data_IF_411767483471
#
_entry.id   IF_411767483471
#
_cell.length_a   1.000
_cell.length_b   1.000
_cell.length_c   1.000
_cell.angle_alpha   90.00
_cell.angle_beta   90.00
_cell.angle_gamma   90.00
#
_symmetry.space_group_name_H-M   'P 1'
#
loop_
_entity.id
_entity.type
_entity.pdbx_description
1 polymer ?
#
# COMPACT_ATOMS: atom_id res chain seq x y z
N UNK A 1 11.79 11.03 8.62
CA UNK A 1 12.01 9.16 8.89
C UNK A 1 12.65 8.67 7.36
N UNK A 2 13.10 7.45 7.86
CA UNK A 2 14.49 6.73 7.05
C UNK A 2 13.68 5.67 6.65
N UNK A 3 14.52 4.82 6.42
CA UNK A 3 14.35 3.59 5.92
C UNK A 3 14.77 2.61 7.27
N UNK A 4 14.17 2.01 7.70
CA UNK A 4 14.42 0.90 8.71
C UNK A 4 14.25 -0.71 7.96
N UNK A 5 15.35 -1.31 8.51
CA UNK A 5 15.16 -2.78 8.41
C UNK A 5 14.40 -3.57 9.26
N UNK A 6 13.45 -4.25 8.92
CA UNK A 6 12.29 -5.10 9.50
C UNK A 6 12.41 -6.36 9.54
N UNK A 7 12.32 -7.11 11.28
CA UNK A 7 12.28 -8.65 10.32
C UNK A 7 11.57 -9.07 9.78
N UNK A 8 11.51 -10.42 9.31
CA UNK A 8 10.38 -11.13 8.46
C UNK A 8 9.20 -11.35 8.81
N UNK A 9 9.02 -11.85 10.17
CA UNK A 9 7.51 -11.57 11.38
C UNK A 9 7.27 -10.82 11.43
N UNK A 10 7.85 -9.54 10.91
CA UNK A 10 6.72 -8.56 11.28
C UNK A 10 6.36 -7.71 9.85
N UNK A 11 6.83 -8.51 8.96
CA UNK A 11 6.07 -8.20 7.15
C UNK A 11 5.01 -7.67 7.55
N UNK A 12 3.83 -8.40 7.69
CA UNK A 12 2.90 -8.11 8.02
C UNK A 12 1.60 -8.08 9.09
N UNK A 13 1.24 -6.99 9.44
CA UNK A 13 0.34 -6.67 10.58
C UNK A 13 -0.85 -7.05 10.76
N UNK A 14 -1.54 -7.48 12.09
CA UNK A 14 -2.82 -7.60 11.90
C UNK A 14 -3.20 -7.48 13.49
N UNK A 15 -4.29 -6.75 13.38
CA UNK A 15 -5.20 -5.64 14.73
C UNK A 15 -6.45 -5.84 14.70
N UNK A 16 -7.04 -5.41 15.93
CA UNK A 16 -8.62 -5.73 15.96
C UNK A 16 -9.37 -5.11 15.04
N UNK A 17 -8.83 -4.75 13.81
CA UNK A 17 -10.00 -4.04 12.64
C UNK A 17 -9.90 -5.34 11.22
N UNK A 18 -8.87 -5.90 11.38
CA UNK A 18 -8.63 -7.17 10.19
C UNK A 18 -10.29 -7.59 9.95
N UNK A 19 -11.04 -8.11 10.13
CA UNK A 19 -12.33 -8.35 10.00
C UNK A 19 -13.27 -7.38 9.11
N UNK A 20 -13.15 -6.36 10.15
CA UNK A 20 -13.89 -5.13 8.99
C UNK A 20 -13.52 -5.15 7.83
N UNK A 21 -11.94 -4.60 7.86
CA UNK A 21 -11.40 -4.24 6.92
C UNK A 21 -11.43 -5.22 6.05
N UNK A 22 -11.24 -6.61 5.91
CA UNK A 22 -11.79 -7.61 4.80
C UNK A 22 -12.71 -7.89 4.64
N UNK A 23 -14.14 -7.49 5.17
CA UNK A 23 -14.95 -7.20 4.76
C UNK A 23 -15.63 -5.96 3.39
N UNK A 24 -14.92 -4.34 3.97
CA UNK A 24 -14.67 -3.26 3.00
C UNK A 24 -13.63 -4.22 1.89
N UNK A 25 -12.41 -4.73 2.23
CA UNK A 25 -11.58 -5.06 1.19
C UNK A 25 -13.18 -5.83 -0.26
N UNK A 26 -13.50 -6.95 0.78
CA UNK A 26 -14.41 -7.69 -0.45
C UNK A 26 -15.74 -6.98 -1.11
N UNK A 27 -16.15 -5.73 -0.43
CA UNK A 27 -17.08 -5.11 -0.68
C UNK A 27 -16.45 -4.33 -2.44
N UNK A 28 -15.47 -3.62 -1.87
CA UNK A 28 -14.36 -2.60 -3.53
C UNK A 28 -14.16 -3.69 -4.27
N UNK A 29 -13.58 -4.97 -3.62
CA UNK A 29 -13.50 -6.05 -5.07
C UNK A 29 -14.62 -6.62 -5.87
N UNK A 30 -15.96 -6.70 -5.25
CA UNK A 30 -17.26 -6.41 -5.97
C UNK A 30 -17.51 -5.15 -6.68
N UNK A 31 -17.02 -4.27 -6.36
CA UNK A 31 -17.68 -3.04 -6.68
C UNK A 31 -16.74 -2.50 -7.80
N UNK A 32 -14.96 -2.83 -7.83
CA UNK A 32 -14.47 -2.39 -8.48
C UNK A 32 -13.15 -2.93 -9.02
N UNK A 33 -13.48 -4.37 -9.08
CA UNK A 33 -12.50 -5.22 -9.44
C UNK A 33 -11.25 -5.07 -10.04
N UNK A 34 -11.50 -4.23 -10.98
CA UNK A 34 -10.31 -3.78 -12.34
C UNK A 34 -9.32 -2.92 -11.51
N UNK A 35 -10.27 -1.79 -10.50
CA UNK A 35 -8.88 -1.11 -9.73
C UNK A 35 -8.75 -1.39 -8.88
N UNK A 36 -9.20 -2.46 -7.69
CA UNK A 36 -8.52 -3.48 -6.84
C UNK A 36 -7.43 -4.60 -7.35
N UNK A 37 -7.57 -4.76 -8.55
CA UNK A 37 -6.78 -6.11 -8.73
C UNK A 37 -6.65 -5.55 -10.18
N UNK A 38 -5.27 -5.64 -10.67
CA UNK A 38 -4.69 -5.64 -12.25
C UNK A 38 -3.72 -6.40 -12.58
N UNK A 39 -3.38 -7.14 -13.61
CA UNK A 39 -2.07 -7.41 -14.22
C UNK A 39 -2.06 -6.56 -15.57
N UNK A 40 -0.78 -6.80 -15.61
CA UNK A 40 -0.37 -6.07 -17.20
C UNK A 40 -0.75 -7.41 -18.48
N UNK A 41 -0.54 -8.56 -17.73
CA UNK A 41 -0.65 -9.64 -19.17
C UNK A 41 -0.72 -11.45 -18.44
N UNK A 42 -1.92 -11.70 -18.19
CA UNK A 42 -2.48 -13.04 -17.73
C UNK A 42 -1.00 -14.36 -18.32
N UNK A 43 -0.77 -14.18 -19.34
CA UNK A 43 -0.22 -14.92 -20.06
C UNK A 43 1.32 -14.89 -19.85
N UNK A 44 1.77 -13.71 -19.54
CA UNK A 44 3.01 -13.53 -18.73
C UNK A 44 3.83 -14.03 -18.14
N UNK A 45 4.59 -15.31 -17.83
CA UNK A 45 5.25 -15.78 -17.39
C UNK A 45 5.87 -15.65 -16.12
N UNK A 46 6.73 -14.55 -16.44
CA UNK A 46 7.59 -13.59 -15.28
C UNK A 46 6.65 -12.85 -14.56
N UNK A 47 5.46 -12.56 -14.75
CA UNK A 47 4.43 -12.13 -13.93
C UNK A 47 4.06 -13.09 -13.24
N UNK A 48 3.72 -14.02 -13.72
CA UNK A 48 2.88 -15.93 -12.94
C UNK A 48 3.98 -15.98 -12.13
N UNK A 49 5.34 -15.73 -12.68
CA UNK A 49 6.47 -16.54 -11.46
C UNK A 49 6.34 -15.72 -10.24
N UNK A 50 6.38 -14.55 -10.27
CA UNK A 50 5.85 -13.26 -9.33
C UNK A 50 5.28 -13.88 -8.20
N UNK A 51 3.93 -13.69 -9.00
CA UNK A 51 2.52 -13.52 -8.65
C UNK A 51 2.37 -15.00 -7.69
N UNK A 52 2.52 -16.02 -8.36
CA UNK A 52 3.19 -17.25 -7.61
C UNK A 52 3.72 -17.36 -6.41
N UNK A 53 5.16 -17.18 -6.63
CA UNK A 53 5.93 -17.00 -5.44
C UNK A 53 5.33 -16.24 -4.13
N UNK A 54 4.57 -14.88 -4.48
CA UNK A 54 4.27 -14.32 -3.58
C UNK A 54 2.81 -15.12 -2.81
N UNK A 55 1.97 -15.48 -3.63
CA UNK A 55 0.95 -16.16 -3.08
C UNK A 55 1.41 -17.52 -2.30
N UNK A 56 2.04 -18.24 -2.66
CA UNK A 56 2.69 -19.59 -2.01
C UNK A 56 3.31 -19.52 -0.86
N UNK A 57 4.07 -17.84 -0.66
CA UNK A 57 5.23 -17.67 -0.11
C UNK A 57 4.16 -16.74 1.59
N UNK A 58 2.80 -16.42 0.96
CA UNK A 58 1.88 -15.62 2.05
C UNK A 58 1.33 -17.06 2.66
N UNK A 59 0.68 -17.39 1.45
CA UNK A 59 -0.30 -18.78 2.16
C UNK A 59 -0.09 -20.27 2.69
N UNK A 60 1.53 -20.73 1.91
CA UNK A 60 1.35 -21.94 2.43
C UNK A 60 2.40 -21.45 3.73
N UNK A 61 3.56 -20.48 3.79
CA UNK A 61 4.53 -20.26 4.66
C UNK A 61 4.41 -19.44 5.64
N UNK A 62 3.60 -18.24 5.57
CA UNK A 62 4.22 -17.02 6.49
C UNK A 62 2.78 -17.14 7.04
N UNK A 63 1.63 -17.15 6.14
CA UNK A 63 0.43 -16.36 7.53
C UNK A 63 0.23 -18.13 8.53
N UNK A 64 0.04 -19.16 8.00
CA UNK A 64 0.25 -20.14 8.78
C UNK A 64 1.29 -20.78 10.01
N UNK A 65 2.31 -20.13 9.73
CA UNK A 65 3.80 -20.17 10.83
C UNK A 65 3.59 -18.66 11.98
N UNK A 66 3.23 -17.39 11.02
CA UNK A 66 3.19 -16.44 12.11
C UNK A 66 2.19 -16.00 12.74
N UNK A 67 0.71 -16.40 12.05
CA UNK A 67 -0.57 -16.82 12.69
C UNK A 67 -0.95 -17.72 12.72
N UNK A 68 -0.79 -18.82 13.40
CA UNK A 68 -1.62 -19.96 13.53
C UNK A 68 -2.74 -19.91 14.32
N UNK A 69 -2.91 -19.08 14.99
CA UNK A 69 -4.61 -18.58 15.45
C UNK A 69 -5.57 -18.19 14.47
N UNK A 70 -5.12 -17.43 13.85
CA UNK A 70 -5.79 -17.20 12.42
C UNK A 70 -5.82 -17.54 11.25
N UNK A 71 -5.00 -18.58 10.87
CA UNK A 71 -4.51 -18.97 9.68
C UNK A 71 -4.47 -21.09 10.15
N UNK A 72 -5.14 -21.96 9.59
CA UNK A 72 -4.76 -23.00 9.80
C UNK A 72 -4.83 -23.58 8.82
N UNK A 73 -3.56 -24.94 8.75
CA UNK A 73 -4.00 -25.96 8.02
C UNK A 73 -4.79 -26.89 8.11
N UNK A 74 -5.56 -27.56 7.37
CA UNK A 74 -5.87 -29.00 7.49
C UNK A 74 -5.76 -29.43 6.25
N UNK A 75 -5.83 -30.68 6.16
CA UNK A 75 -6.12 -32.06 4.79
C UNK A 75 -7.41 -31.72 4.82
N UNK A 76 -7.62 -31.65 3.54
CA UNK A 76 -8.79 -31.94 2.47
C UNK A 76 -9.03 -33.48 2.37
N UNK A 77 -9.86 -34.11 3.21
CA UNK A 77 -10.23 -35.52 3.13
C UNK A 77 -10.68 -36.51 1.50
N UNK A 78 -11.10 -35.50 0.92
CA UNK A 78 -11.71 -35.99 -0.49
C UNK A 78 -10.44 -35.56 -1.44
N UNK A 79 -9.53 -34.31 -1.19
CA UNK A 79 -8.43 -34.40 -2.04
C UNK A 79 -7.36 -35.02 -1.57
N UNK A 80 -6.91 -35.15 -0.56
CA UNK A 80 -5.54 -35.22 -0.07
C UNK A 80 -4.61 -33.95 -0.42
N UNK A 81 -5.17 -32.92 -0.55
CA UNK A 81 -4.29 -31.92 -0.68
C UNK A 81 -4.91 -30.92 0.61
N UNK A 82 -3.46 -29.79 0.85
CA UNK A 82 -3.91 -29.24 2.29
C UNK A 82 -4.21 -28.20 1.72
N UNK A 83 -5.01 -27.25 2.76
CA UNK A 83 -5.86 -26.39 2.25
C UNK A 83 -5.31 -25.08 3.59
N UNK A 84 -5.29 -23.76 3.44
CA UNK A 84 -6.11 -22.96 4.48
C UNK A 84 -6.92 -22.32 4.81
N UNK A 85 -7.48 -22.24 6.17
CA UNK A 85 -8.58 -21.98 6.80
C UNK A 85 -8.32 -20.71 7.47
N UNK A 86 -8.82 -19.54 6.89
CA UNK A 86 -8.99 -18.32 7.50
C UNK A 86 -9.99 -18.24 8.93
N UNK A 87 -9.69 -18.21 10.07
CA UNK A 87 -10.68 -18.72 10.92
C UNK A 87 -11.91 -17.56 11.23
N UNK A 88 -11.12 -16.24 10.77
CA UNK A 88 -12.15 -14.89 11.09
C UNK A 88 -12.90 -14.89 9.97
N UNK A 89 -12.56 -15.18 8.36
CA UNK A 89 -13.59 -14.93 7.48
C UNK A 89 -14.53 -16.85 7.16
N UNK A 90 -14.01 -17.23 8.29
CA UNK A 90 -14.39 -18.81 7.41
C UNK A 90 -14.04 -19.41 6.47
N UNK A 91 -13.16 -18.93 5.37
CA UNK A 91 -12.99 -19.46 4.13
C UNK A 91 -11.61 -19.66 3.78
N UNK A 92 -11.90 -20.98 2.70
CA UNK A 92 -11.05 -21.95 2.73
C UNK A 92 -10.36 -21.39 1.34
N UNK A 93 -8.95 -21.71 1.35
CA UNK A 93 -8.22 -21.04 0.19
C UNK A 93 -6.84 -22.29 -0.16
N UNK A 94 -6.73 -22.83 -1.58
CA UNK A 94 -5.55 -23.51 -1.78
C UNK A 94 -4.40 -22.57 -1.08
N UNK A 95 -3.03 -23.43 -0.21
CA UNK A 95 -1.90 -23.05 -0.17
C UNK A 95 -1.12 -22.53 -1.30
N UNK A 96 -1.13 -23.10 -2.46
CA UNK A 96 -0.14 -22.99 -3.49
C UNK A 96 -1.18 -22.48 -4.47
N UNK A 97 -0.61 -22.07 -5.73
CA UNK A 97 -0.90 -21.48 -6.52
C UNK A 97 -0.95 -22.35 -7.75
N UNK A 98 -1.85 -22.90 -8.76
CA UNK A 98 -1.54 -24.04 -9.82
C UNK A 98 -1.46 -23.02 -11.12
N UNK A 99 -0.99 -24.17 -12.06
CA UNK A 99 -0.89 -23.24 -13.36
C UNK A 99 -2.17 -22.94 -13.77
N UNK A 100 -3.47 -23.69 -13.45
CA UNK A 100 -4.48 -23.19 -13.82
C UNK A 100 -5.38 -22.36 -13.24
N UNK A 101 -4.26 -21.77 -12.14
CA UNK A 101 -5.25 -20.59 -11.50
C UNK A 101 -4.70 -19.30 -12.26
N UNK A 102 -6.01 -18.30 -12.48
CA UNK A 102 -5.97 -16.95 -13.20
C UNK A 102 -4.63 -16.12 -12.01
N UNK A 103 -4.12 -15.11 -12.53
CA UNK A 103 -3.32 -14.27 -11.59
C UNK A 103 -3.92 -13.30 -11.20
N UNK A 104 -5.55 -12.77 -12.07
CA UNK A 104 -6.56 -11.96 -10.91
C UNK A 104 -7.04 -12.71 -10.02
N UNK A 105 -7.32 -14.09 -10.18
CA UNK A 105 -7.61 -15.42 -8.81
C UNK A 105 -7.19 -15.00 -8.38
N UNK A 106 -5.66 -14.94 -8.01
CA UNK A 106 -4.64 -15.12 -6.97
C UNK A 106 -4.35 -13.82 -6.24
N UNK A 107 -4.11 -12.57 -7.17
CA UNK A 107 -4.49 -11.26 -6.63
C UNK A 107 -5.39 -11.05 -5.83
N UNK A 108 -6.89 -11.60 -6.46
CA UNK A 108 -8.04 -11.21 -5.29
C UNK A 108 -7.97 -12.02 -3.93
N UNK A 109 -7.46 -13.44 -4.41
CA UNK A 109 -7.24 -13.95 -2.91
C UNK A 109 -6.27 -13.76 -1.81
N UNK A 110 -5.37 -13.04 -2.48
CA UNK A 110 -4.36 -12.04 -1.62
C UNK A 110 -5.43 -10.92 -1.03
N UNK A 111 -5.85 -9.87 -1.28
CA UNK A 111 -6.80 -8.52 -1.02
C UNK A 111 -7.87 -9.19 -0.53
N UNK A 112 -8.39 -10.64 -0.53
CA UNK A 112 -9.19 -10.62 0.58
C UNK A 112 -8.60 -11.41 2.02
N UNK A 113 -7.61 -11.76 1.64
CA UNK A 113 -7.30 -12.24 3.18
C UNK A 113 -5.82 -11.87 3.62
N UNK A 114 -5.40 -10.98 3.17
CA UNK A 114 -4.16 -10.19 4.12
C UNK A 114 -4.62 -8.48 3.44
N UNK A 115 -4.66 -7.73 4.87
CA UNK A 115 -5.11 -6.65 4.60
C UNK A 115 -4.11 -5.22 4.42
N UNK A 116 -3.34 -5.66 4.17
CA UNK A 116 -1.88 -4.75 3.26
C UNK A 116 -2.13 -4.82 1.60
N UNK A 117 -1.95 -3.63 0.88
CA UNK A 117 -2.04 -3.70 -0.36
C UNK A 117 -0.91 -3.88 -0.73
N UNK A 118 -0.77 -4.44 -2.16
CA UNK A 118 0.54 -4.75 -2.76
C UNK A 118 0.72 -4.83 -4.23
N UNK A 119 2.04 -3.54 -4.53
CA UNK A 119 2.71 -3.83 -6.00
C UNK A 119 3.44 -4.62 -6.11
N UNK A 120 3.42 -5.82 -7.27
CA UNK A 120 4.67 -5.89 -7.45
C UNK A 120 5.38 -5.67 -8.69
N UNK A 121 6.22 -5.27 -8.82
CA UNK A 121 7.40 -4.49 -9.54
C UNK A 121 8.44 -5.59 -10.32
N UNK A 122 8.28 -6.03 -11.65
CA UNK A 122 9.21 -6.68 -12.34
C UNK A 122 10.74 -6.04 -12.71
N UNK A 123 11.55 -6.63 -12.59
CA UNK A 123 13.35 -6.16 -13.27
C UNK A 123 13.35 -5.96 -14.66
N UNK A 124 13.24 -4.86 -15.55
CA UNK A 124 13.10 -4.74 -16.95
C UNK A 124 14.64 -4.50 -17.19
N UNK A 125 15.44 -5.26 -18.17
CA UNK A 125 16.10 -4.14 -18.34
C UNK A 125 16.33 -3.83 -19.53
N UNK A 126 16.90 -2.69 -19.65
CA UNK A 126 17.07 -1.26 -20.73
C UNK A 126 18.03 -2.33 -21.86
N UNK A 127 17.80 -1.91 -23.10
CA UNK A 127 18.63 -2.12 -24.27
C UNK A 127 19.83 -1.54 -24.36
N UNK A 128 19.97 -0.34 -23.70
CA UNK A 128 21.27 0.44 -23.37
C UNK A 128 21.57 0.96 -22.32
N UNK A 129 21.48 -0.11 -21.60
CA UNK A 129 22.32 -0.11 -20.05
C UNK A 129 22.27 -1.04 -19.08
N UNK A 130 23.31 -1.77 -18.42
CA UNK A 130 23.01 -2.76 -17.20
C UNK A 130 22.13 -2.29 -16.55
N UNK A 131 21.81 -1.58 -16.28
CA UNK A 131 20.79 -0.79 -14.88
C UNK A 131 19.58 -1.64 -15.45
N UNK A 132 18.54 -2.28 -14.36
CA UNK A 132 17.83 -2.73 -14.35
C UNK A 132 16.24 -1.39 -13.92
N UNK A 133 15.64 -1.62 -14.80
CA UNK A 133 14.46 -0.55 -14.66
C UNK A 133 12.95 -1.37 -13.31
N UNK A 134 12.28 -0.78 -12.89
CA UNK A 134 11.49 -1.50 -12.18
C UNK A 134 10.24 -1.32 -12.41
N UNK A 135 8.95 -1.96 -13.13
CA UNK A 135 8.13 -1.56 -14.02
C UNK A 135 7.12 -2.79 -13.13
N UNK A 136 5.81 -2.07 -12.33
CA UNK A 136 4.40 -2.02 -11.87
C UNK A 136 3.66 -3.33 -13.08
N UNK A 137 3.54 -4.68 -13.05
CA UNK A 137 3.49 -5.37 -13.90
C UNK A 137 1.73 -6.40 -13.11
N UNK A 138 1.59 -6.20 -11.74
CA UNK A 138 0.88 -6.86 -10.97
C UNK A 138 0.30 -6.20 -9.76
N UNK A 139 -1.08 -5.83 -9.35
CA UNK A 139 -1.59 -5.18 -7.94
C UNK A 139 -2.33 -5.70 -7.67
N UNK A 140 -2.55 -5.71 -6.48
CA UNK A 140 -3.60 -5.89 -5.50
C UNK A 140 -4.12 -4.75 -4.28
N UNK A 141 -5.00 -4.00 -4.27
CA UNK A 141 -4.58 -2.14 -3.66
C UNK A 141 -6.02 -1.87 -3.74
N UNK A 142 -6.40 -2.62 -2.37
CA UNK A 142 -7.43 -1.72 -2.03
C UNK A 142 -7.75 -0.32 -1.60
N UNK A 143 -6.48 0.17 -0.82
CA UNK A 143 -6.64 1.57 -0.23
C UNK A 143 -5.07 2.28 -0.81
N UNK A 144 -4.88 2.73 -1.71
CA UNK A 144 -3.76 3.47 -2.19
C UNK A 144 -4.70 5.35 -2.11
N UNK A 145 -4.29 5.76 -1.87
CA UNK A 145 -3.94 7.31 -1.44
C UNK A 145 -3.61 8.30 -2.41
N UNK A 146 -4.56 9.27 -3.16
CA UNK A 146 -4.43 10.14 -3.86
C UNK A 146 -3.49 9.28 -5.72
N UNK A 147 -3.78 8.29 -6.10
CA UNK A 147 -3.87 7.74 -7.25
C UNK A 147 -4.46 6.40 -7.46
N UNK A 148 -5.09 6.17 -8.80
CA UNK A 148 -5.84 5.05 -9.02
C UNK A 148 -4.65 3.95 -9.78
N UNK A 149 -4.76 2.96 -9.47
CA UNK A 149 -3.93 2.12 -9.48
C UNK A 149 -3.57 0.77 -10.76
N UNK A 150 -4.74 1.14 -11.70
CA UNK A 150 -5.16 1.20 -13.23
C UNK A 150 -4.28 2.04 -13.74
N UNK A 151 -4.13 3.25 -13.48
CA UNK A 151 -3.48 4.29 -14.45
C UNK A 151 -1.75 3.93 -14.12
N UNK A 152 -1.60 3.13 -13.42
CA UNK A 152 -0.01 3.22 -12.87
C UNK A 152 0.61 2.11 -13.60
N UNK A 153 -0.45 0.74 -13.73
CA UNK A 153 0.33 -0.43 -13.79
C UNK A 153 0.61 -0.31 -15.52
N UNK A 154 1.61 -0.99 -15.40
CA UNK A 154 2.69 -0.77 -16.88
C UNK A 154 3.69 0.17 -17.42
N UNK A 155 3.56 0.48 -16.14
CA UNK A 155 4.72 2.03 -16.32
C UNK A 155 5.70 1.96 -14.87
N UNK A 156 7.02 2.48 -15.26
CA UNK A 156 8.23 2.75 -15.14
C UNK A 156 7.76 3.12 -13.54
N UNK A 157 8.77 2.50 -12.64
CA UNK A 157 9.07 3.42 -11.29
C UNK A 157 8.79 4.94 -11.55
N UNK A 158 9.98 5.54 -12.06
CA UNK A 158 10.49 6.78 -12.31
C UNK A 158 9.14 7.29 -12.49
N UNK A 159 8.39 6.99 -13.79
CA UNK A 159 6.95 7.26 -14.60
C UNK A 159 6.02 7.16 -13.51
N UNK A 160 6.08 6.24 -12.49
CA UNK A 160 4.81 6.62 -11.49
C UNK A 160 4.94 7.36 -10.67
N UNK A 161 6.22 7.78 -9.85
CA UNK A 161 6.42 8.95 -9.68
C UNK A 161 6.56 10.28 -9.80
N UNK A 162 6.84 10.66 -11.49
CA UNK A 162 6.56 11.70 -11.98
C UNK A 162 5.99 12.84 -11.93
N UNK A 163 4.70 12.92 -11.04
CA UNK A 163 3.98 13.88 -10.56
C UNK A 163 4.36 14.29 -9.05
N UNK A 164 5.35 13.46 -8.66
CA UNK A 164 6.09 13.55 -7.04
C UNK A 164 7.23 14.79 -7.03
N UNK A 165 6.79 16.22 -6.26
CA UNK A 165 7.85 17.07 -6.44
C UNK A 165 9.63 16.95 -6.19
N UNK A 166 10.03 17.13 -7.24
CA UNK A 166 11.68 16.81 -6.85
C UNK A 166 11.86 15.79 -6.92
N UNK A 167 11.01 14.87 -7.09
CA UNK A 167 11.29 13.45 -7.28
C UNK A 167 12.68 13.08 -8.67
N UNK A 168 12.80 13.64 -9.70
CA UNK A 168 13.69 13.15 -10.06
C UNK A 168 15.12 13.73 -10.11
N UNK A 169 15.04 15.01 -9.31
CA UNK A 169 16.48 15.78 -8.84
C UNK A 169 16.73 15.44 -7.83
N UNK A 170 15.98 14.66 -6.88
CA UNK A 170 16.59 14.65 -5.22
C UNK A 170 16.36 13.19 -5.01
N UNK A 171 15.62 12.28 -5.58
CA UNK A 171 15.20 10.84 -5.12
C UNK A 171 15.54 10.09 -5.97
N UNK A 172 15.31 9.99 -7.59
CA UNK A 172 15.16 9.18 -8.41
C UNK A 172 16.61 7.95 -8.53
N UNK A 173 17.91 8.75 -8.59
CA UNK A 173 18.63 8.07 -8.10
C UNK A 173 19.19 7.45 -7.20
N UNK A 174 18.84 7.95 -5.94
CA UNK A 174 18.99 6.57 -4.84
C UNK A 174 17.78 6.47 -4.42
N UNK A 175 16.85 6.24 -5.05
CA UNK A 175 16.10 5.18 -4.90
C UNK A 175 16.09 3.49 -6.02
N UNK A 176 16.32 4.02 -7.18
CA UNK A 176 16.98 3.09 -8.22
C UNK A 176 18.43 2.25 -7.76
N UNK A 177 19.42 2.65 -7.28
CA UNK A 177 19.96 2.46 -6.63
C UNK A 177 19.47 1.64 -5.48
N UNK A 178 18.89 2.09 -4.65
CA UNK A 178 18.23 0.95 -3.67
C UNK A 178 17.66 -0.24 -4.02
N UNK A 179 16.61 0.18 -4.92
CA UNK A 179 15.92 -1.22 -5.52
C UNK A 179 17.07 -2.28 -6.08
N UNK A 180 17.83 -1.71 -6.82
CA UNK A 180 19.02 -2.47 -7.49
C UNK A 180 19.44 -3.33 -6.46
N UNK A 181 19.72 -2.54 -5.05
CA UNK A 181 20.62 -3.53 -4.07
C UNK A 181 19.86 -3.80 -3.66
N UNK A 182 18.98 -4.20 -2.60
CA UNK A 182 18.19 -4.59 -2.26
C UNK A 182 17.61 -6.38 -2.37
N UNK A 183 18.62 -7.52 -1.95
CA UNK A 183 18.70 -8.37 -1.98
C UNK A 183 17.85 -9.28 -0.90
N UNK A 184 17.23 -10.34 -1.75
CA UNK A 184 15.81 -11.47 -1.13
C UNK A 184 16.61 -11.81 0.13
N UNK A 185 15.85 -11.82 1.27
CA UNK A 185 15.74 -11.70 3.01
C UNK A 185 16.54 -10.39 3.70
N UNK A 186 16.55 -9.51 2.38
CA UNK A 186 16.22 -8.25 3.34
C UNK A 186 14.68 -7.84 3.39
N UNK A 187 14.52 -7.27 4.45
CA UNK A 187 13.48 -6.49 4.10
C UNK A 187 13.29 -5.48 4.59
N UNK A 188 12.09 -4.28 4.39
CA UNK A 188 12.65 -3.34 5.05
C UNK A 188 11.50 -2.13 4.89
N UNK A 189 11.52 -1.37 6.53
CA UNK A 189 10.09 -0.63 5.98
C UNK A 189 10.46 1.09 5.95
N UNK A 190 9.36 1.80 6.22
CA UNK A 190 9.13 3.05 5.92
C UNK A 190 7.77 3.66 6.76
N UNK A 191 7.68 4.84 6.81
CA UNK A 191 6.23 5.20 6.73
C UNK A 191 5.95 6.44 6.63
N UNK A 192 4.84 6.65 5.20
CA UNK A 192 4.78 7.50 4.89
C UNK A 192 3.08 7.94 5.44
N UNK A 193 2.92 9.55 5.64
CA UNK A 193 1.38 10.23 5.71
C UNK A 193 1.51 11.30 5.60
N UNK A 194 0.36 11.66 5.53
CA UNK A 194 -0.55 12.83 4.95
C UNK A 194 -1.98 12.83 5.75
N UNK A 195 -2.76 13.84 5.88
CA UNK A 195 -3.87 14.52 6.17
C UNK A 195 -4.61 14.25 5.03
N UNK A 196 -6.00 13.37 5.36
CA UNK A 196 -7.58 13.57 4.66
C UNK A 196 -8.84 13.93 5.02
N UNK A 197 -9.14 14.74 4.81
CA UNK A 197 -10.39 15.27 5.30
C UNK A 197 -11.57 15.05 4.39
N UNK A 198 -12.18 14.87 5.01
CA UNK A 198 -13.63 14.55 4.23
C UNK A 198 -13.30 13.35 3.12
N UNK A 199 -12.47 12.37 3.99
CA UNK A 199 -12.12 11.14 3.19
C UNK A 199 -12.19 9.73 4.01
N UNK A 200 -12.16 8.80 3.38
CA UNK A 200 -12.71 7.17 3.79
C UNK A 200 -11.10 6.44 3.38
N UNK A 201 -11.17 5.57 4.32
CA UNK A 201 -10.06 4.46 3.54
C UNK A 201 -9.86 4.55 2.44
N UNK A 202 -10.90 4.02 1.24
CA UNK A 202 -10.94 4.13 -0.03
C UNK A 202 -11.12 5.18 -0.49
N UNK A 203 -9.89 5.82 -0.74
CA UNK A 203 -9.56 7.54 -1.62
C UNK A 203 -8.79 7.68 -2.78
N UNK A 204 -8.71 6.02 -3.52
CA UNK A 204 -8.18 5.96 -4.63
C UNK A 204 -8.18 7.29 -6.21
N UNK A 205 -8.98 8.27 -5.63
CA UNK A 205 -8.93 9.45 -6.35
C UNK A 205 -7.61 10.24 -6.79
N UNK A 206 -7.39 10.58 -8.14
CA UNK A 206 -6.18 11.34 -8.61
C UNK A 206 -6.09 12.36 -7.97
N UNK A 207 -5.30 13.15 -6.71
CA UNK A 207 -5.62 14.17 -5.72
C UNK A 207 -4.11 15.05 -6.75
N UNK A 208 -3.26 14.21 -7.68
CA UNK A 208 -2.53 15.73 -8.30
C UNK A 208 -3.42 16.53 -9.39
N UNK A 209 -4.86 15.57 -10.05
CA UNK A 209 -5.49 16.41 -10.67
C UNK A 209 -6.46 17.43 -10.01
N UNK A 210 -7.04 18.57 -9.89
CA UNK A 210 -8.11 19.29 -9.54
C UNK A 210 -9.36 18.65 -9.63
N UNK A 211 -9.54 17.00 -8.77
CA UNK A 211 -10.99 16.44 -8.95
C UNK A 211 -11.74 17.28 -7.55
N UNK A 212 -11.02 17.72 -6.92
CA UNK A 212 -12.11 18.26 -5.80
C UNK A 212 -12.16 20.18 -5.73
N UNK A 213 -11.91 20.79 -6.97
CA UNK A 213 -12.07 22.38 -7.02
C UNK A 213 -13.26 22.74 -6.28
N UNK A 214 -14.05 21.99 -5.88
CA UNK A 214 -15.29 22.34 -5.63
C UNK A 214 -16.19 22.83 -4.28
N UNK A 215 -15.71 22.03 -3.02
CA UNK A 215 -15.84 22.25 -1.83
C UNK A 215 -15.05 22.54 -0.45
N UNK A 216 -13.70 22.67 -0.65
CA UNK A 216 -12.85 22.73 0.47
C UNK A 216 -11.74 23.71 -0.25
N UNK A 217 -12.05 24.84 0.26
CA UNK A 217 -10.67 26.47 -0.16
C UNK A 217 -10.57 26.73 1.06
N UNK A 218 -9.84 26.80 1.99
CA UNK A 218 -9.17 27.45 3.17
C UNK A 218 -10.20 26.94 4.24
N UNK A 219 -10.30 26.15 4.79
CA UNK A 219 -10.89 25.59 5.81
C UNK A 219 -10.89 26.24 6.78
N UNK A 220 -12.05 27.08 7.88
CA UNK A 220 -11.04 27.01 9.03
C UNK A 220 -11.50 25.80 10.27
N UNK A 221 -11.40 26.14 11.23
CA UNK A 221 -11.64 25.24 12.37
C UNK A 221 -12.97 24.37 12.26
N UNK A 222 -14.14 25.73 12.31
CA UNK A 222 -15.56 25.30 12.61
C UNK A 222 -15.76 24.24 10.70
N UNK A 223 -15.42 24.04 10.06
CA UNK A 223 -15.56 23.35 9.08
C UNK A 223 -15.24 21.90 8.81
N UNK A 224 -14.14 21.94 9.86
CA UNK A 224 -13.61 20.70 9.79
C UNK A 224 -14.77 19.45 10.43
N UNK A 225 -15.20 18.67 9.91
CA UNK A 225 -15.64 17.40 10.20
C UNK A 225 -14.49 16.18 10.77
N UNK A 226 -14.72 16.42 12.31
CA UNK A 226 -13.45 15.76 12.97
C UNK A 226 -13.61 14.04 12.99
N UNK A 227 -14.77 13.89 12.73
CA UNK A 227 -15.05 12.28 12.22
C UNK A 227 -14.58 11.75 11.11
N UNK A 228 -14.37 12.79 10.08
CA UNK A 228 -13.66 12.58 8.51
C UNK A 228 -12.76 12.90 8.38
N UNK A 229 -11.69 13.42 9.47
CA UNK A 229 -10.53 14.27 8.92
C UNK A 229 -9.57 13.21 10.05
N UNK A 230 -8.51 12.82 9.35
CA UNK A 230 -7.49 11.66 9.68
C UNK A 230 -6.40 11.73 9.11
N UNK A 231 -5.62 11.93 10.44
CA UNK A 231 -3.84 11.28 9.89
C UNK A 231 -3.71 10.07 9.31
N UNK A 232 -3.75 10.08 8.11
CA UNK A 232 -3.26 8.60 7.29
C UNK A 232 -1.86 8.41 7.44
N UNK A 233 -1.75 7.56 7.82
CA UNK A 233 -0.31 6.70 8.00
C UNK A 233 -0.34 5.24 7.13
N UNK A 234 0.61 5.13 6.52
CA UNK A 234 1.22 4.04 5.34
C UNK A 234 2.16 3.25 6.14
N UNK A 235 2.16 2.70 6.66
CA UNK A 235 3.50 1.23 6.98
C UNK A 235 3.91 0.70 5.49
N UNK A 236 4.85 1.27 5.02
CA UNK A 236 5.49 0.86 3.66
C UNK A 236 6.26 -0.19 4.20
N UNK A 237 6.10 -1.97 3.28
CA UNK A 237 7.27 -2.64 3.70
C UNK A 237 7.90 -2.73 2.01
N UNK A 238 9.03 -3.00 1.56
CA UNK A 238 9.81 -3.43 0.58
C UNK A 238 10.42 -4.97 0.44
N UNK A 239 10.66 -5.66 0.10
CA UNK A 239 11.58 -6.86 -0.14
C UNK A 239 11.24 -7.28 -2.10
N UNK A 240 12.57 -7.80 -2.25
CA UNK A 240 12.81 -8.51 -3.11
C UNK A 240 12.76 -10.57 -2.94
N UNK A 241 11.50 -10.83 -3.85
CA UNK A 241 11.42 -12.17 -3.86
C UNK A 241 12.77 -13.29 -4.43
N UNK A 242 13.33 -14.27 -4.05
CA UNK A 242 14.41 -14.50 -4.48
C UNK A 242 14.07 -15.64 -5.95
N UNK A 243 13.25 -15.91 -6.28
CA UNK A 243 13.08 -16.94 -7.77
C UNK A 243 13.01 -16.03 -8.79
N UNK A 244 11.77 -14.79 -8.65
CA UNK A 244 11.02 -14.14 -9.80
C UNK A 244 12.49 -12.49 -10.10
N UNK A 245 12.82 -12.12 -8.61
CA UNK A 245 13.40 -11.14 -8.55
C UNK A 245 12.85 -10.09 -8.30
N UNK A 246 11.41 -10.20 -8.21
CA UNK A 246 10.11 -9.08 -8.50
C UNK A 246 10.21 -8.04 -6.78
N UNK A 247 10.31 -6.78 -6.87
CA UNK A 247 10.12 -6.15 -5.98
C UNK A 247 8.56 -6.09 -5.29
N UNK A 248 8.09 -6.30 -4.18
CA UNK A 248 6.84 -6.38 -3.24
C UNK A 248 7.19 -5.00 -2.56
N UNK A 249 6.51 -4.36 -2.70
CA UNK A 249 5.50 -2.88 -2.25
C UNK A 249 4.73 -3.31 -1.95
N UNK A 250 4.51 -2.93 -0.58
CA UNK A 250 3.29 -3.52 0.55
C UNK A 250 3.34 -2.61 1.17
N UNK A 251 1.78 -1.75 1.75
CA UNK A 251 1.81 -0.98 2.39
C UNK A 251 0.13 -1.43 3.78
N UNK A 252 0.21 -0.80 4.80
CA UNK A 252 -0.70 -1.05 5.81
C UNK A 252 -1.38 0.47 6.19
N UNK A 253 -2.56 0.84 5.98
CA UNK A 253 -3.27 1.88 5.82
C UNK A 253 -4.09 1.98 7.28
N UNK A 254 -3.47 2.89 8.09
CA UNK A 254 -3.95 3.13 9.05
C UNK A 254 -4.68 4.66 9.19
N UNK A 255 -5.91 4.89 9.59
CA UNK A 255 -6.40 6.50 9.56
C UNK A 255 -6.95 6.93 11.21
N UNK A 256 -6.00 7.53 11.50
CA UNK A 256 -6.13 8.10 13.22
C UNK A 256 -6.96 9.41 13.07
N UNK A 257 -8.55 9.94 13.69
CA UNK A 257 -9.03 10.71 13.89
C UNK A 257 -7.90 11.89 14.65
N UNK A 258 -8.26 12.69 13.66
CA UNK A 258 -7.31 14.18 14.41
C UNK A 258 -7.95 14.52 15.96
N UNK A 259 -8.93 14.09 16.48
CA UNK A 259 -8.74 14.49 17.50
C UNK A 259 -8.70 13.24 19.20
N UNK A 260 -8.59 12.22 18.32
CA UNK A 260 -7.32 11.07 18.94
C UNK A 260 -6.34 11.42 19.43
N UNK A 261 -5.45 12.23 18.25
CA UNK A 261 -4.01 12.29 18.24
C UNK A 261 -4.08 13.98 18.86
N UNK A 262 -4.83 14.48 19.20
CA UNK A 262 -5.15 15.71 20.64
C UNK A 262 -4.87 14.79 21.55
N UNK A 263 -5.87 14.09 21.89
CA UNK A 263 -6.17 13.87 23.18
C UNK A 263 -5.38 13.06 23.94
N UNK A 264 -4.33 12.31 22.90
CA UNK A 264 -3.65 11.56 23.28
C UNK A 264 -1.96 12.66 23.57
N UNK A 265 -2.29 13.78 23.25
CA UNK A 265 -0.67 14.75 23.85
C UNK A 265 -0.40 15.28 22.72
N UNK A 266 -0.69 14.32 20.97
CA UNK A 266 0.36 14.57 20.12
C UNK A 266 0.00 15.73 19.14
N UNK A 267 -0.51 16.62 19.87
CA UNK A 267 -1.20 17.93 19.07
C UNK A 267 -0.18 18.67 18.12
N UNK A 268 0.58 19.15 19.69
CA UNK A 268 1.52 20.06 19.29
C UNK A 268 2.82 19.18 17.65
N UNK A 269 2.88 17.85 17.95
CA UNK A 269 4.08 17.73 17.26
C UNK A 269 3.46 17.05 15.66
N UNK A 270 2.03 16.81 15.94
CA UNK A 270 1.70 16.97 14.26
C UNK A 270 1.39 18.12 13.64
N UNK A 271 1.03 19.17 14.75
CA UNK A 271 1.05 20.70 13.57
C UNK A 271 2.54 20.92 13.25
N UNK A 272 3.68 20.97 14.08
CA UNK A 272 4.76 21.03 13.72
C UNK A 272 4.95 19.50 12.69
N UNK A 273 4.84 18.93 12.59
CA UNK A 273 5.00 18.16 11.23
C UNK A 273 4.39 18.73 9.90
N UNK A 274 2.93 19.51 10.41
CA UNK A 274 2.37 20.27 8.86
C UNK A 274 3.48 21.29 8.86
N UNK A 275 3.78 22.36 10.32
CA UNK A 275 5.00 23.42 9.40
C UNK A 275 5.99 22.90 8.93
N UNK A 276 6.74 21.54 9.16
CA UNK A 276 7.84 21.46 8.28
C UNK A 276 7.53 20.89 6.84
N UNK A 277 6.22 20.38 6.75
CA UNK A 277 5.92 19.96 5.54
C UNK A 277 5.34 21.33 4.40
N UNK A 278 4.92 22.61 5.25
CA UNK A 278 5.01 23.62 4.25
C UNK A 278 6.35 24.35 4.21
N UNK A 279 7.08 24.50 5.20
CA UNK A 279 8.62 25.08 5.01
C UNK A 279 9.64 24.31 4.64
N UNK A 280 9.62 22.79 4.53
CA UNK A 280 10.53 22.03 3.71
C UNK A 280 11.34 22.37 3.11
N UNK A 281 12.72 21.66 2.48
CA UNK A 281 13.25 21.64 1.48
C UNK A 281 12.75 21.66 -0.07
N UNK A 282 11.33 21.17 -0.24
CA UNK A 282 10.75 21.11 -1.54
C UNK A 282 9.19 21.29 -1.03
N UNK A 283 9.30 22.83 -1.59
CA UNK A 283 7.44 23.60 -0.87
C UNK A 283 6.38 23.37 -1.53
N UNK A 284 6.84 22.37 -2.65
CA UNK A 284 5.44 22.30 -3.86
C UNK A 284 5.22 20.90 -3.17
N UNK A 285 5.73 20.12 -2.17
CA UNK A 285 5.08 19.00 -1.86
C UNK A 285 3.89 19.42 -1.08
N UNK A 286 3.86 20.59 0.04
CA UNK A 286 2.79 20.68 0.36
C UNK A 286 1.51 21.34 -0.19
N UNK A 287 1.60 21.79 -1.22
CA UNK A 287 0.46 21.74 -2.16
C UNK A 287 -0.13 20.49 -3.00
N UNK A 288 1.04 19.68 -3.17
CA UNK A 288 1.25 18.26 -3.86
C UNK A 288 -0.16 17.29 -2.56
N UNK A 289 0.32 17.51 -1.06
CA UNK A 289 -0.14 17.05 -0.29
C UNK A 289 -2.04 17.65 -0.16
N UNK A 290 -2.14 18.52 -1.18
CA UNK A 290 -3.19 19.60 -0.64
C UNK A 290 -3.68 20.22 0.54
N UNK A 291 -2.44 20.81 1.22
CA UNK A 291 -2.09 21.56 2.70
C UNK A 291 -2.44 22.96 2.61
N UNK A 292 -2.61 23.38 1.27
CA UNK A 292 -3.18 24.76 0.93
C UNK A 292 -4.72 25.05 1.11
N UNK A 293 -5.11 23.42 1.49
CA UNK A 293 -6.87 23.43 2.04
C UNK A 293 -7.14 23.70 3.35
N UNK A 294 -6.10 23.06 4.17
CA UNK A 294 -6.93 22.05 5.24
C UNK A 294 -5.77 22.43 6.60
N UNK A 295 -4.35 23.19 6.17
CA UNK A 295 -3.27 23.48 7.17
C UNK A 295 -3.32 24.20 8.57
N UNK A 296 -4.57 25.44 7.74
CA UNK A 296 -4.23 26.15 9.10
C UNK A 296 -5.18 25.65 9.82
N UNK A 297 -6.57 24.89 9.68
CA UNK A 297 -7.74 24.90 10.38
C UNK A 297 -7.10 23.39 11.33
N UNK A 298 -6.59 22.97 10.55
CA UNK A 298 -6.14 21.28 11.55
C UNK A 298 -5.13 21.87 12.55
N UNK A 299 -4.00 23.07 12.09
CA UNK A 299 -3.14 23.17 12.71
C UNK A 299 -3.65 24.10 13.90
N UNK A 300 -4.76 24.95 13.65
CA UNK A 300 -5.17 25.98 14.79
C UNK A 300 -6.72 25.17 15.99
N UNK A 301 -7.02 23.64 15.15
CA UNK A 301 -7.86 22.32 16.04
C UNK A 301 -6.51 22.07 17.25
N UNK A 302 -5.28 21.32 16.29
CA UNK A 302 -4.36 20.54 17.44
C UNK A 302 -4.13 21.65 18.24
N UNK A 303 -3.73 22.90 18.34
CA UNK A 303 -3.06 23.74 19.06
C UNK A 303 -4.08 24.42 20.31
N UNK A 304 -5.16 24.41 19.88
CA UNK A 304 -6.39 24.58 20.55
C UNK A 304 -6.85 24.05 22.59
#
# INVERSE_FOLDING_TARGET
MGIETVDRNDLLLFDQTYSERLSLRESLLREYPDDVVGVTNESDTRIRLAVQELYNYLFQTYLPVRYPSIFKIYENKDSSTAMLENLVTRQTLPMTMTVSTPLHGALRTIAQNVDEDFFILLPQRQEDSSEEVYVLEAYAACFPSGFQPKEKIGKKLAEIHGPVPGYKEKLQKSMDRFFARLDPGRYVKRVNWSLTVDEELFSNFDKSKPAFEGTLKNLSVEDLDLEKTFLRCERQTLHRLPNSGAIIFAFHTYLYPIQDIKDEGSGEDLAQAIDGLENGSVREMFTYKNGDKWANAVREFLRS
#
